data_IF_781138930003
#
_entry.id   IF_781138930003
#
_cell.length_a   1.000
_cell.length_b   1.000
_cell.length_c   1.000
_cell.angle_alpha   90.00
_cell.angle_beta   90.00
_cell.angle_gamma   90.00
#
_symmetry.space_group_name_H-M   'P 1'
#
loop_
_entity.id
_entity.type
_entity.pdbx_description
1 polymer ?
#
# COMPACT_ATOMS: atom_id res chain seq x y z
N UNK A 1 -3.27 -19.59 7.04
CA UNK A 1 -2.39 -19.22 6.52
C UNK A 1 -2.35 -17.28 6.00
N UNK A 2 -0.80 -17.17 5.87
CA UNK A 2 -0.86 -15.64 5.95
C UNK A 2 -0.35 -15.53 4.65
N UNK A 3 -1.13 -14.65 3.75
CA UNK A 3 -0.50 -14.31 2.72
C UNK A 3 -0.15 -12.78 2.72
N UNK A 4 1.23 -12.35 2.13
CA UNK A 4 1.37 -10.97 1.89
C UNK A 4 2.01 -10.88 0.65
N UNK A 5 1.29 -9.75 0.49
CA UNK A 5 1.97 -9.31 -1.00
C UNK A 5 2.37 -7.84 -0.69
N UNK A 6 3.51 -8.18 -1.33
CA UNK A 6 4.44 -6.55 -1.74
C UNK A 6 4.21 -5.50 -3.14
N UNK A 7 3.82 -4.42 -2.90
CA UNK A 7 3.45 -3.77 -3.92
C UNK A 7 4.97 -2.42 -3.81
N UNK A 8 5.26 -2.63 -5.03
CA UNK A 8 6.41 -1.31 -5.23
C UNK A 8 5.78 -0.28 -6.06
N UNK A 9 7.02 1.03 -5.84
CA UNK A 9 6.21 1.91 -7.11
C UNK A 9 6.53 1.25 -8.25
N UNK A 10 6.57 0.53 -8.75
CA UNK A 10 7.00 -0.21 -10.41
C UNK A 10 5.88 -1.17 -10.54
N UNK A 11 4.92 -1.80 -9.61
CA UNK A 11 3.78 -2.21 -9.71
C UNK A 11 2.69 -1.66 -10.37
N UNK A 12 2.38 -2.02 -11.38
CA UNK A 12 1.29 -1.54 -12.29
C UNK A 12 -0.14 -2.50 -11.50
N UNK A 13 -1.42 -1.09 -11.42
CA UNK A 13 -2.61 -1.70 -11.03
C UNK A 13 -3.60 -0.88 -11.50
N UNK A 14 -4.56 -2.23 -11.85
CA UNK A 14 -5.70 -2.10 -12.62
C UNK A 14 -7.07 -2.24 -11.89
N UNK A 15 -7.81 -1.06 -12.24
CA UNK A 15 -9.33 -1.58 -11.62
C UNK A 15 -10.26 -1.76 -12.70
N UNK A 16 -11.07 -2.76 -12.70
CA UNK A 16 -12.54 -2.74 -13.36
C UNK A 16 -13.86 -3.22 -12.72
N UNK A 17 -14.64 -2.37 -13.03
CA UNK A 17 -16.52 -2.89 -12.80
C UNK A 17 -17.11 -3.62 -14.07
N UNK A 18 -17.46 -5.02 -13.30
CA UNK A 18 -18.71 -5.08 -14.07
C UNK A 18 -19.96 -5.97 -13.40
N UNK A 19 -21.19 -6.49 -14.19
CA UNK A 19 -22.10 -7.34 -13.74
C UNK A 19 -22.06 -8.51 -13.93
N UNK A 20 -22.25 -9.48 -13.18
CA UNK A 20 -22.47 -11.03 -13.82
C UNK A 20 -23.58 -11.62 -13.04
N UNK A 21 -24.34 -12.47 -13.85
CA UNK A 21 -25.30 -12.93 -12.72
C UNK A 21 -25.96 -11.84 -11.99
N UNK A 22 -26.49 -10.97 -12.15
CA UNK A 22 -27.20 -9.81 -11.23
C UNK A 22 -26.23 -9.07 -10.61
N UNK A 23 -24.94 -9.37 -10.03
CA UNK A 23 -23.99 -9.04 -8.56
C UNK A 23 -23.34 -8.08 -9.24
N UNK A 24 -22.81 -7.18 -8.70
CA UNK A 24 -21.94 -5.87 -9.36
C UNK A 24 -20.27 -6.32 -8.32
N UNK A 25 -19.69 -7.07 -9.38
CA UNK A 25 -18.29 -7.25 -9.33
C UNK A 25 -17.02 -5.90 -9.35
N UNK A 26 -16.33 -6.06 -8.27
CA UNK A 26 -15.48 -4.73 -8.48
C UNK A 26 -13.85 -5.87 -8.01
N UNK A 27 -13.63 -5.37 -9.04
CA UNK A 27 -11.90 -6.09 -9.85
C UNK A 27 -10.63 -4.86 -9.29
N UNK A 28 -9.38 -5.51 -8.51
CA UNK A 28 -8.31 -4.70 -8.17
C UNK A 28 -7.16 -5.13 -8.81
N UNK A 29 -6.68 -5.35 -10.12
CA UNK A 29 -5.61 -6.37 -10.35
C UNK A 29 -3.99 -5.95 -10.35
N UNK A 30 -3.04 -6.41 -10.67
CA UNK A 30 -1.56 -5.63 -10.19
C UNK A 30 -0.72 -6.65 -11.13
N UNK A 31 0.39 -6.08 -11.90
CA UNK A 31 1.47 -6.50 -12.30
C UNK A 31 2.30 -6.32 -11.75
N UNK A 32 3.61 -7.44 -11.17
CA UNK A 32 4.90 -6.90 -10.48
C UNK A 32 6.08 -7.01 -11.92
N UNK A 33 6.64 -6.32 -12.07
CA UNK A 33 7.61 -6.23 -13.48
C UNK A 33 8.75 -7.66 -12.93
N UNK A 34 8.22 -8.85 -12.74
CA UNK A 34 9.91 -9.81 -12.58
C UNK A 34 10.47 -10.51 -13.83
N UNK A 35 11.25 -9.99 -14.58
CA UNK A 35 11.92 -11.04 -15.49
C UNK A 35 11.44 -12.47 -15.74
N UNK A 36 10.95 -13.14 -16.48
CA UNK A 36 11.07 -14.53 -16.71
C UNK A 36 10.22 -15.18 -15.32
N UNK A 37 9.62 -14.73 -14.56
CA UNK A 37 8.00 -15.06 -13.59
C UNK A 37 6.41 -14.34 -13.72
N UNK A 38 5.86 -15.15 -13.93
CA UNK A 38 4.11 -14.43 -13.57
C UNK A 38 3.72 -14.23 -12.29
N UNK A 39 4.65 -14.63 -11.29
CA UNK A 39 4.68 -14.73 -10.21
C UNK A 39 4.14 -12.94 -9.57
N UNK A 40 4.47 -12.01 -10.22
CA UNK A 40 4.08 -11.19 -9.53
C UNK A 40 2.58 -10.52 -9.96
N UNK A 41 1.57 -10.82 -10.88
CA UNK A 41 0.29 -11.00 -11.41
C UNK A 41 -0.58 -11.60 -10.50
N UNK A 42 -1.82 -10.59 -9.58
CA UNK A 42 -3.43 -11.34 -9.76
C UNK A 42 -3.83 -10.24 -9.45
N UNK A 43 -5.03 -10.59 -8.75
CA UNK A 43 -6.33 -10.14 -8.99
C UNK A 43 -7.28 -10.41 -7.67
N UNK A 44 -7.62 -9.40 -7.07
CA UNK A 44 -8.91 -9.43 -5.65
C UNK A 44 -9.59 -9.09 -6.38
N UNK A 45 -10.81 -9.55 -6.16
CA UNK A 45 -12.25 -9.08 -6.46
C UNK A 45 -13.48 -9.23 -5.22
N UNK A 46 -14.42 -8.44 -4.97
CA UNK A 46 -15.08 -9.03 -4.10
C UNK A 46 -16.39 -7.60 -4.74
N UNK A 47 -17.39 -7.25 -3.54
CA UNK A 47 -18.10 -6.60 -3.75
C UNK A 47 -17.75 -4.97 -3.45
N UNK A 48 -18.90 -4.17 -4.52
CA UNK A 48 -18.14 -2.88 -4.51
C UNK A 48 -17.90 -2.06 -3.08
N UNK A 49 -18.79 -2.53 -2.10
CA UNK A 49 -18.85 -1.98 -0.46
C UNK A 49 -17.23 -2.00 0.15
N UNK A 50 -16.96 -3.64 -0.15
CA UNK A 50 -15.94 -4.13 0.20
C UNK A 50 -14.33 -4.00 -0.23
N UNK A 51 -14.79 -3.41 -1.58
CA UNK A 51 -13.32 -2.66 -2.24
C UNK A 51 -13.18 -1.66 -1.48
N UNK A 52 -14.40 -0.36 -1.54
CA UNK A 52 -14.37 0.93 -0.53
C UNK A 52 -13.76 0.56 0.39
N UNK A 53 -14.23 -0.06 1.11
CA UNK A 53 -13.23 -0.46 2.79
C UNK A 53 -11.87 -0.85 2.64
N UNK A 54 -12.10 -1.75 1.78
CA UNK A 54 -10.12 -1.94 1.42
C UNK A 54 -9.67 -0.57 0.93
N UNK A 55 -10.10 0.35 0.02
CA UNK A 55 -9.34 1.20 -0.03
C UNK A 55 -9.35 2.42 0.75
N UNK A 56 -10.13 2.66 1.96
CA UNK A 56 -10.05 3.53 2.86
C UNK A 56 -9.36 2.87 3.62
N UNK A 57 -8.98 1.98 4.20
CA UNK A 57 -8.09 0.83 5.06
C UNK A 57 -6.78 1.54 4.72
N UNK A 58 -6.61 0.96 3.26
CA UNK A 58 -5.01 1.29 2.38
C UNK A 58 -4.68 2.96 2.56
N UNK A 59 -5.63 3.92 2.60
CA UNK A 59 -5.34 4.91 2.33
C UNK A 59 -4.94 5.60 4.01
N UNK A 60 -5.77 4.91 5.16
CA UNK A 60 -5.37 5.04 6.35
C UNK A 60 -3.73 4.40 6.69
N UNK A 61 -3.91 2.93 6.28
CA UNK A 61 -2.47 2.58 6.72
C UNK A 61 -1.41 3.26 6.02
N UNK A 62 -1.32 3.87 4.83
CA UNK A 62 -0.24 5.09 3.74
C UNK A 62 -0.27 6.26 4.85
N UNK A 63 -1.62 6.95 5.31
CA UNK A 63 -1.30 8.19 6.13
C UNK A 63 -0.80 7.49 7.32
N UNK A 64 -0.24 6.37 7.94
CA UNK A 64 0.18 6.11 9.35
C UNK A 64 1.49 6.37 8.86
N UNK A 65 2.37 5.58 7.42
CA UNK A 65 3.17 5.18 7.78
C UNK A 65 3.91 6.31 7.25
N UNK A 66 3.17 7.78 6.25
CA UNK A 66 4.00 8.78 6.56
C UNK A 66 4.12 9.62 7.98
N UNK A 67 2.95 9.48 8.47
CA UNK A 67 3.27 9.95 9.81
C UNK A 67 4.42 9.78 10.79
N UNK A 68 4.65 8.11 10.50
CA UNK A 68 5.43 7.64 11.31
C UNK A 68 6.60 7.99 10.90
N UNK A 69 7.03 7.91 9.15
CA UNK A 69 8.33 8.72 8.98
C UNK A 69 8.73 9.98 9.33
N UNK A 70 7.34 10.94 9.59
CA UNK A 70 7.50 12.46 9.81
C UNK A 70 8.37 12.35 11.19
N UNK A 71 7.42 11.43 12.22
CA UNK A 71 8.38 11.47 13.52
C UNK A 71 9.04 10.80 13.74
N UNK A 72 9.49 10.31 12.64
CA UNK A 72 11.21 9.80 12.75
C UNK A 72 12.15 10.61 12.90
N UNK A 73 11.99 11.14 11.38
CA UNK A 73 13.03 12.45 11.03
C UNK A 73 12.87 13.33 12.19
N UNK A 74 11.84 13.73 12.76
CA UNK A 74 11.82 14.88 14.08
C UNK A 74 12.60 14.45 15.15
N UNK A 75 12.51 13.20 15.57
CA UNK A 75 13.58 12.55 16.41
C UNK A 75 14.96 12.86 15.90
N UNK A 76 15.24 12.11 14.64
CA UNK A 76 16.83 12.16 14.77
C UNK A 76 17.16 13.64 14.15
N UNK A 77 16.51 14.19 13.72
CA UNK A 77 17.05 15.78 14.16
C UNK A 77 16.84 16.59 15.32
N UNK A 78 16.19 15.87 16.28
CA UNK A 78 16.35 16.17 17.41
C UNK A 78 17.46 15.56 18.55
N UNK A 79 18.06 14.62 18.19
CA UNK A 79 18.90 13.54 18.77
C UNK A 79 20.36 14.72 18.05
N UNK A 80 20.43 15.00 16.89
CA UNK A 80 21.71 15.40 16.06
C UNK A 80 21.87 16.71 17.02
N UNK A 81 20.44 17.39 17.33
CA UNK A 81 20.82 18.88 17.78
C UNK A 81 21.38 18.81 19.02
N UNK A 82 20.44 18.03 19.95
CA UNK A 82 21.22 17.72 20.94
C UNK A 82 22.87 17.00 21.06
N UNK A 83 23.11 16.31 20.57
CA UNK A 83 24.46 16.00 20.35
C UNK A 83 25.37 16.99 19.99
N UNK A 84 25.15 17.94 19.09
CA UNK A 84 26.00 19.12 18.86
C UNK A 84 25.62 19.72 20.00
N UNK A 85 25.02 20.05 21.00
CA UNK A 85 25.04 21.19 21.73
C UNK A 85 25.75 20.07 22.97
N UNK A 86 26.25 19.53 22.73
CA UNK A 86 27.05 18.53 23.95
C UNK A 86 28.95 18.80 23.36
N UNK A 87 29.00 19.37 21.89
CA UNK A 87 30.68 19.53 22.18
C UNK A 87 30.58 21.02 22.08
N UNK A 88 31.10 21.21 23.14
CA UNK A 88 31.09 22.91 23.77
C UNK A 88 32.63 22.54 24.45
#
# INVERSE_FOLDING_TARGET
MNVKLHLTDDTQLRAHGYVTGGALVAEVGWDVPIPGSRLGEGTLWGTPAMMRQLAELAVQAAVQAEEEACWQAYQAATVAAADRGRVA
#
